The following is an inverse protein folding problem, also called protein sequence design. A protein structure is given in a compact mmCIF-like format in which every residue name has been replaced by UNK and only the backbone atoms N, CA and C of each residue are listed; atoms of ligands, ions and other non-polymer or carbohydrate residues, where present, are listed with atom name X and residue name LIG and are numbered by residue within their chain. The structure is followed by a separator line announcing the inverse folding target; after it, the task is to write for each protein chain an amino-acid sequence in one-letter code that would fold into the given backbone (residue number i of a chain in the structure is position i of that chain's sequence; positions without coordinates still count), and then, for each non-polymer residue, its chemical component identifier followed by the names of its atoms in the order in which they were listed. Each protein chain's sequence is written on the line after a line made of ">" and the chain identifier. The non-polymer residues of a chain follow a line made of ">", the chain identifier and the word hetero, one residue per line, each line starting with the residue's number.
data_IF_442728195471
#
_entry.id   IF_442728195471
#
_cell.length_a   1.000
_cell.length_b   1.000
_cell.length_c   1.000
_cell.angle_alpha   90.00
_cell.angle_beta   90.00
_cell.angle_gamma   90.00
#
_symmetry.space_group_name_H-M   'P 1'
#
loop_
_entity.id
_entity.type
_entity.pdbx_description
1 polymer ?
#
# COMPACT_ATOMS: atom_id res chain seq x y z
N UNK A 1 -2.11 -4.97 -23.98
CA UNK A 1 -3.22 -5.58 -23.70
C UNK A 1 -3.68 -6.86 -24.82
N UNK A 2 -3.25 -6.20 -25.95
CA UNK A 2 -4.05 -7.16 -26.86
C UNK A 2 -3.20 -8.22 -27.53
N UNK A 3 -2.24 -8.34 -26.84
CA UNK A 3 -1.01 -9.65 -26.27
C UNK A 3 -1.43 -10.68 -25.96
N UNK A 4 -2.18 -10.05 -24.60
CA UNK A 4 -2.46 -10.67 -23.59
C UNK A 4 -3.24 -11.77 -23.77
N UNK A 5 -4.86 -10.82 -24.58
CA UNK A 5 -5.94 -11.79 -25.12
C UNK A 5 -5.63 -12.86 -26.08
N UNK A 6 -4.80 -12.70 -27.25
CA UNK A 6 -4.50 -13.62 -27.79
C UNK A 6 -3.88 -14.50 -27.42
N UNK A 7 -2.90 -14.48 -26.53
CA UNK A 7 -1.96 -15.57 -25.44
C UNK A 7 -3.00 -16.48 -25.42
N UNK A 8 -4.30 -16.14 -24.32
CA UNK A 8 -5.23 -16.55 -23.61
C UNK A 8 -5.68 -17.61 -24.49
N UNK A 9 -6.36 -16.88 -25.30
CA UNK A 9 -7.20 -17.63 -26.54
C UNK A 9 -6.80 -18.86 -26.99
N UNK A 10 -4.81 -18.30 -27.49
CA UNK A 10 -3.81 -19.80 -27.72
C UNK A 10 -4.37 -20.83 -26.47
N UNK A 11 -3.97 -20.37 -25.80
CA UNK A 11 -3.54 -20.99 -24.39
C UNK A 11 -5.08 -21.82 -23.83
N UNK A 12 -6.66 -21.53 -24.17
CA UNK A 12 -7.43 -22.31 -24.00
C UNK A 12 -7.59 -23.26 -25.38
N UNK A 13 -7.02 -22.97 -25.97
CA UNK A 13 -7.19 -23.83 -27.09
C UNK A 13 -5.90 -24.83 -26.76
N UNK A 14 -5.16 -25.13 -26.32
CA UNK A 14 -4.38 -25.71 -25.86
C UNK A 14 -4.92 -26.90 -24.69
N UNK A 15 -5.45 -25.98 -23.63
CA UNK A 15 -6.22 -26.67 -22.72
C UNK A 15 -7.60 -27.51 -22.72
N UNK A 16 -8.25 -28.55 -24.15
CA UNK A 16 -8.51 -29.17 -24.41
C UNK A 16 -7.63 -30.75 -24.90
N UNK A 17 -7.00 -31.03 -24.57
CA UNK A 17 -6.10 -32.29 -24.71
C UNK A 17 -7.18 -33.58 -24.43
N UNK A 18 -7.25 -34.55 -25.37
CA UNK A 18 -7.27 -36.32 -24.49
C UNK A 18 -6.25 -36.28 -24.10
N UNK A 19 -6.31 -36.86 -22.41
CA UNK A 19 -5.51 -37.59 -21.64
C UNK A 19 -5.72 -38.84 -21.60
N UNK A 20 -5.71 -39.16 -23.09
CA UNK A 20 -6.03 -40.85 -22.77
C UNK A 20 -4.47 -41.64 -23.49
N UNK A 21 -3.33 -41.24 -23.44
CA UNK A 21 -2.08 -41.56 -23.19
C UNK A 21 -1.40 -40.79 -22.33
N UNK A 22 -0.09 -42.00 -22.11
CA UNK A 22 0.64 -40.58 -21.23
C UNK A 22 1.76 -40.29 -22.29
N UNK A 23 2.00 -40.64 -23.65
CA UNK A 23 2.22 -39.16 -24.63
C UNK A 23 1.56 -38.34 -24.52
N UNK A 24 0.03 -38.26 -24.41
CA UNK A 24 -0.44 -37.15 -24.39
C UNK A 24 -0.49 -36.13 -23.17
N UNK A 25 -0.30 -36.81 -22.21
CA UNK A 25 -0.20 -36.10 -20.08
C UNK A 25 1.09 -35.31 -21.14
N UNK A 26 2.37 -35.84 -21.35
CA UNK A 26 3.54 -34.99 -21.22
C UNK A 26 3.22 -33.84 -22.17
N UNK A 27 2.92 -33.59 -23.33
CA UNK A 27 2.50 -32.92 -24.01
C UNK A 27 1.82 -32.07 -24.16
N UNK A 28 0.73 -31.97 -23.09
CA UNK A 28 -0.15 -31.55 -21.88
C UNK A 28 0.60 -30.61 -21.15
N UNK A 29 1.52 -30.81 -20.13
CA UNK A 29 2.10 -30.67 -19.14
C UNK A 29 3.12 -30.01 -19.64
N UNK A 30 4.02 -29.79 -20.66
CA UNK A 30 4.93 -29.44 -21.21
C UNK A 30 4.45 -28.20 -22.20
N UNK A 31 3.11 -28.50 -22.64
CA UNK A 31 2.50 -26.75 -23.17
C UNK A 31 1.68 -26.12 -22.00
N UNK A 32 1.77 -26.16 -21.25
CA UNK A 32 0.60 -25.56 -19.97
C UNK A 32 2.13 -25.11 -19.19
N UNK A 33 3.53 -25.63 -18.85
CA UNK A 33 4.42 -24.78 -18.37
C UNK A 33 5.24 -23.94 -19.23
N UNK A 34 4.77 -24.05 -20.52
CA UNK A 34 5.45 -23.25 -21.86
C UNK A 34 4.42 -22.08 -21.57
N UNK A 35 2.34 -22.03 -21.81
CA UNK A 35 1.83 -20.99 -21.32
C UNK A 35 2.18 -20.44 -20.21
N UNK A 36 2.37 -21.07 -19.12
CA UNK A 36 2.75 -20.56 -18.03
C UNK A 36 4.11 -19.45 -17.98
N UNK A 37 5.54 -19.73 -18.49
CA UNK A 37 6.38 -19.03 -18.28
C UNK A 37 5.98 -17.82 -19.42
N UNK A 38 5.36 -18.61 -20.73
CA UNK A 38 5.53 -17.37 -21.53
C UNK A 38 4.15 -16.16 -21.10
N UNK A 39 3.54 -16.60 -19.97
CA UNK A 39 2.27 -15.69 -18.89
C UNK A 39 3.28 -14.87 -17.98
N UNK A 40 4.54 -15.31 -17.53
CA UNK A 40 5.41 -14.75 -16.53
C UNK A 40 5.83 -13.79 -17.39
N UNK A 41 6.92 -14.37 -18.38
CA UNK A 41 7.13 -13.11 -18.98
C UNK A 41 6.46 -11.87 -19.88
N UNK A 42 5.75 -12.03 -20.04
CA UNK A 42 4.30 -11.20 -20.64
C UNK A 42 4.01 -10.28 -19.74
N UNK A 43 3.05 -10.70 -19.07
CA UNK A 43 2.38 -10.34 -17.54
C UNK A 43 3.11 -9.75 -16.49
N UNK A 44 4.30 -10.76 -16.23
CA UNK A 44 5.44 -10.43 -15.15
C UNK A 44 6.13 -9.13 -15.61
N UNK A 45 5.88 -8.11 -14.59
CA UNK A 45 6.85 -6.84 -14.63
C UNK A 45 7.83 -7.50 -14.31
N UNK A 46 9.16 -7.28 -15.17
CA UNK A 46 10.38 -7.38 -14.31
C UNK A 46 10.29 -6.82 -12.89
N UNK A 47 10.75 -7.59 -11.79
CA UNK A 47 11.02 -6.86 -10.45
C UNK A 47 12.75 -6.19 -10.99
N UNK A 48 12.18 -4.91 -11.11
CA UNK A 48 13.15 -4.04 -11.58
C UNK A 48 13.66 -3.83 -10.49
N UNK A 49 15.11 -4.76 -10.99
CA UNK A 49 16.45 -4.38 -9.64
C UNK A 49 16.50 -3.40 -9.29
N UNK A 50 16.08 -1.98 -10.11
CA UNK A 50 16.09 -0.50 -9.19
C UNK A 50 15.24 -0.27 -8.38
N UNK A 51 14.97 -1.23 -7.68
CA UNK A 51 14.49 -0.80 -6.07
C UNK A 51 15.39 0.47 -5.29
N UNK A 52 14.97 1.71 -5.83
CA UNK A 52 15.57 2.61 -5.28
C UNK A 52 14.67 3.22 -4.11
N UNK A 53 14.44 1.76 -2.91
CA UNK A 53 13.54 1.34 -1.96
C UNK A 53 13.50 0.16 -1.00
N UNK A 54 14.56 -0.24 -1.19
CA UNK A 54 15.22 -1.19 -0.35
C UNK A 54 16.34 -0.59 0.71
N UNK A 55 15.66 -0.68 2.02
CA UNK A 55 16.93 0.16 3.03
C UNK A 55 17.59 -0.62 2.80
N UNK A 56 18.99 0.56 2.66
CA UNK A 56 20.33 0.68 2.36
C UNK A 56 20.98 -0.61 3.46
N UNK A 57 20.10 -0.58 4.39
CA UNK A 57 20.59 -1.37 6.15
C UNK A 57 19.74 -3.16 6.00
N UNK A 58 19.23 -3.04 4.70
CA UNK A 58 18.62 -4.34 4.98
C UNK A 58 19.38 -5.30 4.31
N UNK A 59 19.89 -6.47 5.30
CA UNK A 59 21.28 -7.24 5.03
C UNK A 59 20.13 -8.58 5.09
N UNK A 60 20.93 -9.74 4.26
CA UNK A 60 20.47 -11.13 4.90
C UNK A 60 20.02 -11.48 6.20
N UNK A 61 20.72 -10.89 7.48
CA UNK A 61 20.13 -11.65 8.76
C UNK A 61 18.67 -11.07 9.19
N UNK A 62 18.53 -9.94 8.37
CA UNK A 62 17.55 -8.97 8.80
C UNK A 62 16.02 -10.19 7.86
N UNK A 63 16.31 -10.59 6.85
CA UNK A 63 15.74 -11.43 5.31
C UNK A 63 15.31 -12.52 6.59
N UNK A 64 16.70 -13.74 6.84
CA UNK A 64 16.50 -14.58 8.00
C UNK A 64 15.87 -14.87 9.22
N UNK A 65 16.02 -13.65 9.93
CA UNK A 65 15.09 -13.56 11.33
C UNK A 65 13.79 -12.80 10.94
N UNK A 66 13.42 -12.72 9.88
CA UNK A 66 11.45 -12.32 9.37
C UNK A 66 11.57 -13.27 8.89
N UNK A 67 11.50 -14.62 8.18
CA UNK A 67 11.32 -15.45 7.91
C UNK A 67 11.51 -16.36 9.28
N UNK A 68 12.12 -16.89 9.62
CA UNK A 68 11.71 -17.46 10.99
C UNK A 68 10.43 -17.47 11.92
N UNK A 69 10.44 -15.49 12.10
CA UNK A 69 9.35 -15.04 12.87
C UNK A 69 8.33 -15.37 11.90
N UNK A 70 7.89 -15.25 10.37
CA UNK A 70 6.80 -15.34 9.78
C UNK A 70 6.44 -17.28 9.63
N UNK A 71 7.13 -17.88 9.89
CA UNK A 71 7.22 -19.15 10.00
C UNK A 71 6.32 -19.55 10.71
N UNK A 72 6.67 -19.08 11.94
CA UNK A 72 6.15 -19.42 13.36
C UNK A 72 4.82 -18.80 13.48
N UNK A 73 5.08 -17.89 12.85
CA UNK A 73 3.55 -16.59 13.47
C UNK A 73 2.11 -17.57 12.44
N UNK A 74 2.71 -18.06 11.68
CA UNK A 74 1.98 -18.99 10.26
C UNK A 74 1.28 -20.30 10.77
N UNK A 75 3.11 -20.64 11.60
CA UNK A 75 2.27 -22.71 11.90
C UNK A 75 1.93 -22.84 13.42
N UNK A 76 1.66 -21.48 14.02
CA UNK A 76 1.51 -21.41 15.39
C UNK A 76 0.04 -21.22 15.20
N UNK A 77 -0.69 -22.27 16.35
CA UNK A 77 -2.43 -22.27 16.68
C UNK A 77 -2.63 -20.83 17.57
N UNK A 78 -1.85 -20.17 18.46
CA UNK A 78 -2.13 -19.25 19.03
C UNK A 78 -0.96 -17.92 18.04
N UNK A 79 -0.98 -17.00 17.49
CA UNK A 79 -0.74 -16.25 16.92
C UNK A 79 0.17 -14.63 17.96
N UNK A 80 -0.18 -15.06 19.39
CA UNK A 80 -0.07 -14.21 20.66
C UNK A 80 0.85 -15.08 21.49
N UNK A 81 0.59 -16.12 21.31
CA UNK A 81 1.56 -17.01 22.04
C UNK A 81 3.22 -16.43 22.38
N UNK A 82 3.99 -17.15 23.53
CA UNK A 82 4.88 -16.66 24.06
C UNK A 82 6.02 -16.84 22.90
N UNK A 83 6.22 -17.86 22.56
CA UNK A 83 6.96 -18.24 21.48
C UNK A 83 6.90 -17.05 19.97
N UNK A 84 6.01 -16.87 19.62
CA UNK A 84 5.40 -16.54 18.53
C UNK A 84 5.71 -14.78 18.70
N UNK A 85 5.80 -14.10 20.15
CA UNK A 85 6.60 -12.93 20.51
C UNK A 85 7.76 -12.82 20.81
N UNK A 86 8.19 -14.11 21.59
CA UNK A 86 9.95 -14.61 21.87
C UNK A 86 10.80 -14.05 19.64
N UNK A 87 9.89 -14.68 18.70
CA UNK A 87 10.59 -14.52 17.78
C UNK A 87 10.40 -12.77 17.12
N UNK A 88 9.00 -12.60 17.53
CA UNK A 88 8.91 -11.39 17.14
C UNK A 88 10.13 -10.23 17.95
N UNK A 89 10.35 -9.95 18.88
CA UNK A 89 11.27 -9.89 19.54
C UNK A 89 12.50 -10.26 18.87
N UNK A 90 12.49 -10.57 18.89
CA UNK A 90 14.15 -11.70 18.40
C UNK A 90 14.71 -10.62 16.86
N UNK A 91 13.66 -10.73 15.80
CA UNK A 91 13.54 -10.06 15.08
C UNK A 91 13.69 -8.88 14.63
N UNK A 92 13.00 -8.00 15.89
CA UNK A 92 12.95 -6.41 15.94
C UNK A 92 14.32 -6.32 16.61
N UNK A 93 15.26 -7.15 17.19
CA UNK A 93 16.18 -6.80 18.04
C UNK A 93 17.35 -6.74 16.58
N UNK A 94 17.25 -8.09 15.95
CA UNK A 94 18.19 -8.04 15.10
C UNK A 94 18.29 -6.58 14.06
N UNK A 95 16.82 -6.27 13.83
CA UNK A 95 16.69 -5.43 12.72
C UNK A 95 17.51 -3.58 13.23
N UNK A 96 17.14 -3.45 14.30
CA UNK A 96 17.68 -2.79 15.01
C UNK A 96 19.57 -2.42 15.18
N UNK A 97 19.82 -3.47 15.68
CA UNK A 97 21.40 -4.65 15.82
C UNK A 97 22.02 -3.80 14.02
N UNK A 98 21.40 -4.21 13.13
CA UNK A 98 21.86 -4.29 11.89
C UNK A 98 21.88 -2.42 11.47
N UNK A 99 20.67 -1.97 11.29
CA UNK A 99 20.52 -1.14 11.28
C UNK A 99 21.08 0.19 11.97
N UNK A 100 21.95 -0.07 13.23
CA UNK A 100 22.51 1.10 13.78
C UNK A 100 24.17 0.74 13.34
N UNK A 101 24.75 -0.50 13.05
CA UNK A 101 25.93 -0.76 12.94
C UNK A 101 26.14 -0.89 11.60
N UNK A 102 25.44 -0.69 10.56
CA UNK A 102 25.16 0.16 9.08
C UNK A 102 25.71 1.76 9.17
N UNK A 103 24.54 2.45 10.16
CA UNK A 103 24.79 3.73 10.20
C UNK A 103 26.14 4.26 10.74
N UNK A 104 26.59 3.08 11.95
CA UNK A 104 28.25 3.53 12.35
C UNK A 104 28.95 3.67 11.40
N UNK A 105 28.54 2.23 10.12
CA UNK A 105 30.07 2.13 9.90
C UNK A 105 30.15 3.28 8.30
N UNK A 106 28.48 4.02 8.42
CA UNK A 106 28.93 5.27 7.55
C UNK A 106 29.43 6.22 8.29
N UNK A 107 29.25 6.69 9.52
CA UNK A 107 29.77 7.41 10.34
C UNK A 107 31.27 7.71 10.10
N UNK A 108 31.72 6.43 10.54
CA UNK A 108 33.19 5.92 10.28
C UNK A 108 33.52 6.35 8.99
N UNK A 109 33.25 6.14 7.90
CA UNK A 109 33.95 6.61 6.98
C UNK A 109 33.77 7.91 6.37
N UNK A 110 33.49 8.43 7.10
CA UNK A 110 33.26 9.87 7.03
C UNK A 110 34.68 10.66 6.40
N UNK A 111 35.80 10.60 5.63
CA UNK A 111 36.79 11.09 5.78
C UNK A 111 36.88 12.66 5.23
N UNK A 112 35.89 12.91 4.49
CA UNK A 112 35.58 14.52 3.95
C UNK A 112 34.44 15.29 3.88
N UNK A 113 34.77 16.59 3.72
CA UNK A 113 33.79 17.37 4.18
C UNK A 113 32.50 17.00 3.10
N UNK A 114 32.68 17.13 1.73
CA UNK A 114 31.72 16.09 1.33
C UNK A 114 30.91 15.04 0.99
N UNK A 115 31.24 14.06 2.48
CA UNK A 115 30.95 12.83 2.78
C UNK A 115 29.88 13.10 3.66
N UNK A 116 30.04 14.00 4.43
CA UNK A 116 28.92 14.88 5.39
C UNK A 116 27.66 15.36 4.58
N UNK A 117 27.91 15.85 3.73
CA UNK A 117 26.64 16.23 2.39
C UNK A 117 25.73 15.42 2.30
N UNK A 118 26.47 13.84 1.89
CA UNK A 118 25.99 12.46 1.14
C UNK A 118 25.46 12.06 2.28
N UNK A 119 25.60 11.78 3.77
CA UNK A 119 25.15 11.68 4.91
C UNK A 119 23.88 12.60 5.21
N UNK A 120 23.73 13.83 5.40
CA UNK A 120 22.71 15.01 5.89
C UNK A 120 21.68 14.71 4.82
N UNK A 121 21.88 14.61 3.67
CA UNK A 121 20.75 14.26 2.46
C UNK A 121 20.14 13.21 3.23
N UNK A 122 20.30 12.21 3.76
CA UNK A 122 18.95 11.10 4.36
C UNK A 122 18.50 11.53 5.60
N UNK A 123 18.94 12.52 6.21
CA UNK A 123 18.93 13.09 7.02
C UNK A 123 17.59 14.07 7.61
N UNK A 124 17.10 14.58 6.25
CA UNK A 124 15.81 15.71 5.67
C UNK A 124 15.30 14.94 7.02
N UNK A 125 14.46 16.00 8.06
CA UNK A 125 13.34 15.84 8.87
C UNK A 125 12.21 15.71 7.99
N UNK A 126 11.53 14.81 7.95
CA UNK A 126 10.15 14.72 7.67
C UNK A 126 9.76 15.97 8.50
N UNK A 127 9.63 17.50 7.73
CA UNK A 127 9.75 18.11 8.27
C UNK A 127 7.83 18.32 8.27
N UNK A 128 7.43 18.20 9.81
CA UNK A 128 6.04 18.05 10.14
C UNK A 128 6.30 19.49 9.65
N UNK A 129 5.76 19.90 8.98
CA UNK A 129 4.90 21.50 8.17
C UNK A 129 3.98 21.28 8.77
N UNK A 130 3.90 21.62 10.27
CA UNK A 130 2.51 22.22 10.94
C UNK A 130 1.56 23.54 9.65
N UNK A 131 0.55 22.82 9.35
CA UNK A 131 -0.44 24.07 8.84
C UNK A 131 -0.11 24.95 9.24
N UNK A 132 0.23 26.63 8.39
CA UNK A 132 0.18 27.78 8.80
C UNK A 132 -1.09 27.94 9.69
N UNK A 133 -0.93 29.08 10.30
CA UNK A 133 -1.71 29.55 11.64
C UNK A 133 -3.11 29.96 10.20
N UNK A 134 -4.21 29.76 10.60
CA UNK A 134 -5.28 29.99 9.81
C UNK A 134 -5.86 31.37 10.13
N UNK A 135 -7.00 31.93 9.43
CA UNK A 135 -7.70 33.16 10.17
C UNK A 135 -9.10 32.59 9.69
N UNK A 136 -9.86 33.12 11.01
CA UNK A 136 -11.10 32.92 11.01
C UNK A 136 -11.86 34.54 11.78
N UNK A 137 -12.84 34.94 10.85
CA UNK A 137 -13.45 36.05 11.38
C UNK A 137 -12.52 37.13 12.19
N UNK A 138 -11.11 37.37 11.73
CA UNK A 138 -10.49 38.47 12.02
C UNK A 138 -9.32 37.54 13.15
N UNK A 139 -9.60 36.43 13.92
CA UNK A 139 -8.86 35.93 14.43
C UNK A 139 -7.85 35.30 14.26
N UNK A 140 -6.70 34.74 14.71
CA UNK A 140 -5.63 33.61 14.25
C UNK A 140 -5.41 32.55 15.08
N UNK A 141 -5.71 31.43 14.66
CA UNK A 141 -5.36 30.10 15.30
C UNK A 141 -4.27 29.02 14.85
N UNK A 142 -3.10 29.16 16.09
CA UNK A 142 -2.19 28.39 15.62
C UNK A 142 -2.20 27.22 15.81
N UNK A 143 -2.80 26.53 16.75
CA UNK A 143 -2.62 24.77 17.62
C UNK A 143 -3.91 24.06 16.65
N UNK A 144 -3.78 22.58 16.21
CA UNK A 144 -4.17 21.81 15.24
C UNK A 144 -5.51 21.71 16.24
N UNK A 145 -5.49 21.81 17.51
CA UNK A 145 -7.37 22.03 17.63
C UNK A 145 -8.13 22.83 17.55
N UNK A 146 -7.61 24.23 17.81
CA UNK A 146 -8.30 25.57 17.81
C UNK A 146 -8.72 25.56 16.22
N UNK A 147 -7.52 25.00 15.41
CA UNK A 147 -7.79 25.14 13.64
C UNK A 147 -9.54 24.43 13.59
N UNK A 148 -9.01 23.20 14.02
CA UNK A 148 -9.90 22.46 13.55
C UNK A 148 -11.87 22.71 13.83
N UNK A 149 -11.59 23.70 15.45
CA UNK A 149 -12.81 24.10 16.07
C UNK A 149 -13.27 25.36 15.33
N UNK A 150 -12.24 26.06 14.59
CA UNK A 150 -12.72 27.02 13.82
C UNK A 150 -13.24 26.84 12.78
N UNK A 151 -12.76 25.85 12.17
CA UNK A 151 -13.08 25.48 10.33
C UNK A 151 -14.71 24.82 10.75
N UNK A 152 -14.49 23.88 11.76
CA UNK A 152 -15.64 23.65 12.30
C UNK A 152 -16.79 24.47 12.65
N UNK A 153 -16.43 25.26 13.12
CA UNK A 153 -17.35 26.81 13.47
C UNK A 153 -18.03 27.20 11.99
N UNK A 154 -17.22 27.67 11.19
CA UNK A 154 -16.47 28.61 10.11
C UNK A 154 -17.55 27.53 9.12
N UNK A 155 -17.39 26.16 8.78
CA UNK A 155 -17.94 25.49 7.55
C UNK A 155 -19.35 25.11 7.98
N UNK A 156 -19.14 24.20 9.11
CA UNK A 156 -19.99 23.76 9.41
C UNK A 156 -21.65 24.14 10.34
N UNK A 157 -21.61 25.16 11.00
CA UNK A 157 -22.11 26.01 11.64
C UNK A 157 -23.33 26.27 11.12
N UNK A 158 -22.93 26.87 9.02
CA UNK A 158 -23.86 27.48 8.18
C UNK A 158 -24.59 26.56 7.61
N UNK A 159 -24.35 24.94 7.49
CA UNK A 159 -25.47 24.19 6.93
C UNK A 159 -26.34 24.00 8.24
N UNK A 160 -27.61 24.93 7.69
CA UNK A 160 -29.11 25.13 7.97
C UNK A 160 -29.85 23.72 7.27
N UNK A 161 -30.52 22.91 7.68
CA UNK A 161 -31.69 22.23 6.71
C UNK A 161 -32.17 23.13 5.44
N UNK A 162 -31.85 24.35 5.64
CA UNK A 162 -32.17 25.42 3.96
C UNK A 162 -30.88 24.88 3.36
N UNK A 163 -29.82 24.89 3.17
CA UNK A 163 -28.46 24.68 2.02
C UNK A 163 -28.64 22.88 1.87
N UNK A 164 -29.67 22.22 2.45
CA UNK A 164 -29.71 21.06 1.93
C UNK A 164 -30.04 20.90 0.34
N UNK A 165 -29.71 20.05 -0.58
CA UNK A 165 -29.96 19.74 -1.82
C UNK A 165 -31.01 19.15 -1.57
N UNK A 166 -32.43 19.77 -2.34
CA UNK A 166 -33.82 18.97 -2.66
C UNK A 166 -33.53 17.91 -3.04
N UNK A 167 -34.52 16.86 -2.39
CA UNK A 167 -34.50 15.74 -2.24
C UNK A 167 -34.68 14.96 -3.42
N UNK A 168 -33.84 14.48 -4.48
CA UNK A 168 -34.05 14.06 -5.84
C UNK A 168 -35.64 12.91 -5.94
N UNK A 169 -36.04 12.34 -4.61
CA UNK A 169 -36.76 11.51 -4.93
C UNK A 169 -38.50 12.21 -4.18
N UNK A 170 -37.86 13.44 -4.12
CA UNK A 170 -39.16 13.99 -3.65
C UNK A 170 -40.03 13.79 -4.47
N UNK A 171 -41.18 13.59 -4.18
CA UNK A 171 -42.31 13.39 -6.15
C UNK A 171 -43.19 14.81 -4.88
N UNK A 172 -43.58 15.59 -6.03
CA UNK A 172 -44.55 16.89 -5.54
C UNK A 172 -45.68 16.42 -5.62
N UNK A 173 -45.66 16.35 -4.18
CA UNK A 173 -47.14 16.27 -4.10
C UNK A 173 -48.34 17.88 -4.84
N UNK A 174 -48.52 17.38 -5.37
CA UNK A 174 -49.64 18.56 -6.29
C UNK A 174 -50.95 18.10 -5.38
N UNK A 175 -51.32 18.25 -4.46
CA UNK A 175 -53.11 18.46 -3.97
C UNK A 175 -54.00 18.84 -5.71
N UNK A 176 -54.14 17.40 -6.45
CA UNK A 176 -55.52 17.77 -7.10
C UNK A 176 -56.70 18.22 -6.65
N UNK A 177 -56.31 19.34 -6.83
CA UNK A 177 -58.26 20.52 -6.47
C UNK A 177 -58.52 20.66 -7.81
N UNK A 178 -59.76 19.55 -7.87
CA UNK A 178 -60.41 19.33 -8.99
C UNK A 178 -61.79 20.14 -8.93
N UNK A 179 -61.33 21.50 -9.85
CA UNK A 179 -62.30 22.50 -10.41
C UNK A 179 -62.92 21.42 -11.30
N UNK A 180 -64.44 21.16 -11.40
CA UNK A 180 -64.84 20.98 -12.31
C UNK A 180 -65.98 22.35 -12.97
N UNK A 181 -65.67 22.22 -13.84
CA UNK A 181 -66.16 23.63 -14.47
C UNK A 181 -67.59 23.32 -14.36
N UNK A 182 -68.70 24.69 -13.99
CA UNK A 182 -69.95 24.12 -14.49
C UNK A 182 -70.57 25.82 -13.61
#
# INVERSE_FOLDING_TARGET
>A
MENFVTQVKTAFTLLHPSLDSHKSIEQTTSALSNIIERAIRTCGHPQSNHKAGKNPWWNEECTNSLLDFRVLWRTTENPTGEETQRARVCFKRTVRRVQRDFWRGIIANITAPGDVYKVTRWLKPRQRISPPPIQVDGQIFSTNKDKARALGQAKLARRTANDDIADPWSHPVTPLTGTLLS
#
